data_IF_367484969726
#
_entry.id   IF_367484969726
#
_cell.length_a   1.000
_cell.length_b   1.000
_cell.length_c   1.000
_cell.angle_alpha   90.00
_cell.angle_beta   90.00
_cell.angle_gamma   90.00
#
_symmetry.space_group_name_H-M   'P 1'
#
loop_
_entity.id
_entity.type
_entity.pdbx_description
1 polymer ?
#
# COMPACT_ATOMS: atom_id res chain seq x y z
N UNK A 1 25.55 36.28 -70.49
CA UNK A 1 26.17 37.49 -69.50
C UNK A 1 25.21 37.46 -68.22
N UNK A 2 26.03 38.39 -67.10
CA UNK A 2 26.07 37.71 -66.23
C UNK A 2 24.97 38.81 -65.11
N UNK A 3 24.33 37.88 -64.23
CA UNK A 3 23.40 38.48 -63.27
C UNK A 3 23.69 37.70 -62.34
N UNK A 4 23.59 38.87 -61.13
CA UNK A 4 23.95 38.57 -59.81
C UNK A 4 23.44 38.01 -58.48
N UNK A 5 24.26 36.94 -57.72
CA UNK A 5 23.21 36.38 -56.49
C UNK A 5 22.52 37.67 -55.46
N UNK A 6 21.34 37.22 -54.88
CA UNK A 6 21.66 37.51 -53.10
C UNK A 6 20.16 36.62 -52.46
N UNK A 7 20.50 36.49 -51.33
CA UNK A 7 20.04 35.52 -50.76
C UNK A 7 18.66 35.93 -50.11
N UNK A 8 17.82 35.33 -49.53
CA UNK A 8 16.16 35.52 -48.90
C UNK A 8 16.16 33.49 -48.09
N UNK A 9 16.55 33.34 -46.96
CA UNK A 9 16.28 31.97 -46.45
C UNK A 9 15.12 32.42 -45.24
N UNK A 10 13.74 32.25 -45.93
CA UNK A 10 12.73 32.19 -45.33
C UNK A 10 12.87 30.92 -44.29
N UNK A 11 13.11 31.60 -43.02
CA UNK A 11 12.86 30.86 -41.50
C UNK A 11 10.86 30.77 -41.17
N UNK A 12 10.87 29.85 -41.82
CA UNK A 12 9.28 29.78 -41.04
C UNK A 12 9.41 29.49 -39.32
N UNK A 13 9.02 30.55 -38.94
CA UNK A 13 9.45 29.73 -37.32
C UNK A 13 7.58 29.38 -36.96
N UNK A 14 7.60 28.44 -36.85
CA UNK A 14 6.14 27.93 -36.66
C UNK A 14 6.42 27.78 -34.52
N UNK A 15 5.75 28.76 -34.31
CA UNK A 15 5.56 28.82 -32.53
C UNK A 15 4.19 28.01 -32.35
N UNK A 16 4.49 26.54 -32.23
CA UNK A 16 3.38 25.69 -31.91
C UNK A 16 3.16 25.66 -29.83
N UNK A 17 2.29 26.62 -30.29
CA UNK A 17 2.07 26.72 -28.09
C UNK A 17 1.50 25.34 -27.68
N UNK A 18 2.93 24.63 -26.89
CA UNK A 18 2.23 23.65 -25.91
C UNK A 18 1.78 23.82 -25.14
N UNK A 19 0.71 23.72 -24.81
CA UNK A 19 0.05 23.68 -23.54
C UNK A 19 0.29 22.59 -22.89
N UNK A 20 1.44 23.06 -21.80
CA UNK A 20 1.23 21.80 -20.92
C UNK A 20 0.15 21.53 -20.48
N UNK A 21 -0.48 20.56 -20.25
CA UNK A 21 -1.56 19.62 -19.51
C UNK A 21 -0.29 19.31 -18.15
N UNK A 22 -0.61 20.08 -17.39
CA UNK A 22 -0.08 19.81 -16.38
C UNK A 22 -0.75 18.75 -15.38
N UNK A 23 -0.35 17.89 -15.49
CA UNK A 23 -1.43 16.93 -14.07
C UNK A 23 -1.70 17.36 -13.13
N UNK A 24 -2.40 17.77 -12.49
CA UNK A 24 -2.98 18.04 -11.80
C UNK A 24 -2.71 16.73 -10.39
N UNK A 25 -1.06 16.88 -10.02
CA UNK A 25 -1.08 15.40 -9.23
C UNK A 25 -1.99 15.74 -7.80
N UNK A 26 -3.24 15.30 -7.48
CA UNK A 26 -3.85 15.16 -6.76
C UNK A 26 -2.92 14.83 -5.45
N UNK A 27 -2.86 15.40 -4.67
CA UNK A 27 -1.85 15.24 -3.64
C UNK A 27 -2.65 14.20 -3.01
N UNK A 28 -2.45 13.03 -2.61
CA UNK A 28 -3.02 11.37 -2.16
C UNK A 28 -2.29 12.12 -0.30
N UNK A 29 -3.21 12.65 0.26
CA UNK A 29 -3.17 13.05 1.77
C UNK A 29 -2.75 11.41 2.52
N UNK A 30 -1.85 11.52 3.30
CA UNK A 30 -1.39 10.61 4.40
C UNK A 30 -2.22 9.75 4.58
N UNK A 31 -2.23 8.35 4.47
CA UNK A 31 -3.33 7.34 5.21
C UNK A 31 -2.46 7.14 6.70
N UNK A 32 -1.64 7.70 6.88
CA UNK A 32 -1.18 7.90 8.78
C UNK A 32 -1.84 7.73 9.43
N UNK A 33 -2.47 7.27 10.53
CA UNK A 33 -2.99 6.78 12.06
C UNK A 33 -4.81 5.94 11.51
N UNK A 34 -5.12 6.82 10.13
CA UNK A 34 -5.97 5.53 9.82
C UNK A 34 -6.28 4.00 9.79
N UNK A 35 -7.35 3.31 10.27
CA UNK A 35 -7.61 2.10 10.15
C UNK A 35 -7.99 1.64 8.62
N UNK A 36 -8.53 2.59 7.71
CA UNK A 36 -9.27 2.33 6.32
C UNK A 36 -10.31 1.43 6.71
N UNK A 37 -10.69 0.39 5.77
CA UNK A 37 -11.76 -0.61 5.74
C UNK A 37 -11.37 -1.40 6.94
N UNK A 38 -12.40 -1.38 7.89
CA UNK A 38 -12.23 -2.07 9.02
C UNK A 38 -12.84 -3.49 8.61
N UNK A 39 -12.74 -4.86 8.31
CA UNK A 39 -13.61 -6.18 8.61
C UNK A 39 -13.50 -6.48 9.82
N UNK A 40 -12.88 -6.52 10.72
CA UNK A 40 -13.23 -6.84 12.08
C UNK A 40 -12.31 -6.08 12.82
N UNK A 41 -12.75 -5.98 14.27
CA UNK A 41 -11.66 -5.44 15.29
C UNK A 41 -10.32 -5.60 15.60
N UNK A 42 -9.45 -5.68 15.26
CA UNK A 42 -7.94 -5.64 15.82
C UNK A 42 -7.61 -5.68 17.46
N UNK A 43 -8.21 -6.29 18.32
CA UNK A 43 -8.04 -6.18 19.65
C UNK A 43 -6.84 -7.27 20.00
N UNK A 44 -5.34 -6.31 20.02
CA UNK A 44 -4.42 -7.22 20.32
C UNK A 44 -4.17 -7.60 21.82
N UNK A 45 -4.63 -8.38 22.66
CA UNK A 45 -4.69 -8.43 24.20
C UNK A 45 -3.50 -8.12 25.00
N UNK A 46 -3.98 -7.46 25.91
CA UNK A 46 -2.40 -7.03 27.05
C UNK A 46 -1.83 -8.15 27.43
N UNK A 47 -0.60 -7.72 26.87
CA UNK A 47 0.75 -9.10 27.44
C UNK A 47 0.85 -9.52 26.39
N UNK A 48 0.18 -9.80 25.12
CA UNK A 48 0.17 -10.33 24.20
C UNK A 48 1.92 -10.19 23.61
N UNK A 49 3.07 -11.16 23.83
CA UNK A 49 4.35 -10.98 23.49
C UNK A 49 4.41 -11.70 21.52
N UNK A 50 5.34 -10.94 21.40
CA UNK A 50 6.01 -11.40 19.74
C UNK A 50 5.33 -10.39 18.64
N UNK A 51 5.46 -10.45 17.64
CA UNK A 51 5.41 -9.39 16.50
C UNK A 51 4.03 -8.68 15.80
N UNK A 52 2.99 -9.45 16.38
CA UNK A 52 1.64 -8.50 15.49
C UNK A 52 1.20 -7.62 16.51
N UNK A 53 1.35 -6.88 17.42
CA UNK A 53 1.24 -5.58 17.90
C UNK A 53 1.75 -4.72 17.47
N UNK A 54 3.48 -4.81 17.33
CA UNK A 54 4.34 -3.99 16.53
C UNK A 54 3.74 -4.07 14.80
N UNK A 55 3.35 -5.13 14.28
CA UNK A 55 3.04 -5.01 12.87
C UNK A 55 1.73 -4.29 12.99
N UNK A 56 0.97 -4.36 13.87
CA UNK A 56 -0.55 -3.82 13.21
C UNK A 56 -0.06 -1.90 14.12
N UNK A 57 0.74 -1.96 14.85
CA UNK A 57 1.21 -0.21 15.23
C UNK A 57 2.08 0.35 13.78
N UNK A 58 2.57 -0.66 12.63
CA UNK A 58 3.37 0.00 11.35
C UNK A 58 2.30 0.35 10.90
N UNK A 59 1.25 -0.70 10.43
CA UNK A 59 0.43 -0.29 9.56
C UNK A 59 -0.21 0.78 10.09
N UNK A 60 -0.81 0.95 10.98
CA UNK A 60 -1.61 2.26 11.27
C UNK A 60 -0.09 3.67 11.02
N UNK A 61 1.35 3.43 11.41
CA UNK A 61 1.80 4.40 11.33
C UNK A 61 1.82 4.95 10.12
N UNK A 62 1.82 4.17 8.77
CA UNK A 62 1.78 4.00 7.42
C UNK A 62 0.95 4.89 6.55
N UNK A 63 1.64 5.31 5.96
CA UNK A 63 1.42 6.98 5.01
C UNK A 63 0.46 5.92 4.24
N UNK A 64 0.69 5.66 3.33
CA UNK A 64 0.46 4.97 2.10
C UNK A 64 -0.54 3.42 2.07
N UNK A 65 -0.96 2.67 0.89
CA UNK A 65 -1.83 1.66 1.23
C UNK A 65 -1.72 0.49 2.17
N UNK A 66 -1.75 0.01 2.64
CA UNK A 66 -1.68 -0.85 3.71
C UNK A 66 -2.60 -1.96 4.31
N UNK A 67 -2.38 -2.97 4.92
CA UNK A 67 -2.94 -3.79 5.01
C UNK A 67 -2.57 -4.94 5.89
N UNK A 68 -3.56 -4.98 7.06
CA UNK A 68 -3.21 -6.04 8.32
C UNK A 68 -4.01 -7.41 8.43
N UNK A 69 -3.48 -8.54 8.07
CA UNK A 69 -4.14 -9.75 8.32
C UNK A 69 -3.86 -10.46 9.44
N UNK A 70 -5.25 -10.83 10.20
CA UNK A 70 -4.27 -12.15 11.10
C UNK A 70 -5.55 -13.51 11.35
N UNK A 71 -5.14 -14.51 11.68
CA UNK A 71 -6.18 -15.41 12.27
C UNK A 71 -6.80 -14.47 13.51
N UNK A 72 -8.31 -15.85 13.54
CA UNK A 72 -8.81 -15.18 14.95
C UNK A 72 -8.55 -15.28 15.67
N UNK A 73 -8.58 -14.38 16.70
CA UNK A 73 -7.85 -14.11 18.24
C UNK A 73 -8.70 -14.27 19.43
N UNK A 74 -8.56 -15.56 19.53
CA UNK A 74 -10.01 -15.83 20.81
C UNK A 74 -8.82 -16.26 21.90
N UNK A 75 -10.03 -16.36 23.33
CA UNK A 75 -9.19 -17.26 24.72
C UNK A 75 -8.75 -18.63 24.10
N UNK A 76 -9.39 -19.53 23.22
CA UNK A 76 -9.38 -20.98 23.13
C UNK A 76 -7.97 -21.13 22.72
N UNK A 77 -7.30 -20.30 21.87
CA UNK A 77 -6.42 -20.61 21.40
C UNK A 77 -4.54 -19.66 21.89
N UNK A 78 -3.77 -20.43 22.02
CA UNK A 78 -2.56 -19.96 22.85
C UNK A 78 -2.16 -18.81 21.55
N UNK A 79 -2.13 -19.13 20.55
CA UNK A 79 -1.61 -18.73 19.48
C UNK A 79 -2.21 -17.72 18.25
N UNK A 80 -2.33 -16.98 18.02
CA UNK A 80 -2.49 -16.03 16.56
C UNK A 80 -1.34 -15.52 15.41
N UNK A 81 -1.14 -15.66 14.55
CA UNK A 81 -0.35 -15.03 13.56
C UNK A 81 -1.08 -14.14 12.76
N UNK A 82 0.14 -13.26 12.36
CA UNK A 82 -0.79 -12.14 11.51
C UNK A 82 0.28 -12.19 9.95
N UNK A 83 0.02 -11.45 9.09
CA UNK A 83 0.49 -10.58 8.07
C UNK A 83 0.59 -9.10 7.70
N UNK A 84 1.40 -8.99 7.59
CA UNK A 84 1.29 -7.36 7.09
C UNK A 84 1.87 -6.67 5.90
N UNK A 85 1.14 -5.86 4.84
CA UNK A 85 2.03 -5.04 3.93
C UNK A 85 1.94 -3.89 4.08
N UNK A 86 3.19 -2.59 4.04
CA UNK A 86 3.04 -2.02 4.00
C UNK A 86 2.91 -0.53 3.11
N UNK A 87 2.35 0.33 2.67
CA UNK A 87 2.87 1.38 1.57
C UNK A 87 2.97 0.68 0.17
N UNK A 88 2.01 0.01 -0.27
CA UNK A 88 1.77 -0.92 -1.59
C UNK A 88 1.24 0.21 -2.47
N UNK A 89 1.35 -0.16 -3.65
CA UNK A 89 0.48 0.37 -4.94
C UNK A 89 -0.68 0.73 -4.97
N UNK A 90 -1.25 -0.14 -3.96
CA UNK A 90 -2.48 0.33 -3.52
C UNK A 90 -3.20 -0.59 -2.47
N UNK A 91 -4.80 0.08 -2.19
CA UNK A 91 -5.08 -0.82 -1.30
C UNK A 91 -5.89 -2.53 -1.47
N UNK A 92 -5.73 -2.93 -2.69
CA UNK A 92 -6.00 -4.46 -3.45
C UNK A 92 -4.75 -5.15 -2.93
N UNK A 93 -3.67 -4.64 -3.82
CA UNK A 93 -2.41 -5.24 -3.60
C UNK A 93 -1.86 -4.88 -2.00
N UNK A 94 -2.02 -3.94 -1.04
CA UNK A 94 -1.52 -4.72 0.34
C UNK A 94 -2.42 -5.66 0.63
N UNK A 95 -3.74 -5.95 0.60
CA UNK A 95 -4.26 -6.59 1.10
C UNK A 95 -3.69 -8.56 0.71
N UNK A 96 -3.87 -8.48 -0.67
CA UNK A 96 -3.28 -9.74 -1.23
C UNK A 96 -1.99 -10.19 -0.53
N UNK A 97 -1.06 -9.32 -0.53
CA UNK A 97 0.29 -9.58 -0.14
C UNK A 97 -0.07 -10.02 1.23
N UNK A 98 -0.38 -8.77 2.41
CA UNK A 98 -0.62 -9.12 3.65
C UNK A 98 -1.50 -10.37 4.22
N UNK A 99 -2.16 -10.72 3.27
CA UNK A 99 -3.11 -12.12 3.65
C UNK A 99 -1.82 -13.28 2.87
N UNK A 100 -0.85 -13.34 2.43
CA UNK A 100 0.09 -14.48 1.63
C UNK A 100 0.99 -14.25 2.49
N UNK A 101 1.37 -13.21 3.55
CA UNK A 101 2.21 -13.00 4.09
C UNK A 101 1.78 -14.08 5.72
N UNK A 102 0.18 -13.82 6.05
CA UNK A 102 0.28 -14.28 7.05
C UNK A 102 -0.59 -16.15 7.04
N UNK A 103 -0.26 -16.40 5.68
CA UNK A 103 -0.51 -18.02 5.46
C UNK A 103 0.58 -18.40 5.47
N UNK A 104 1.87 -17.74 4.83
CA UNK A 104 2.85 -18.15 5.13
C UNK A 104 3.74 -18.21 6.59
N UNK A 105 3.23 -17.20 7.37
CA UNK A 105 3.27 -17.01 8.62
C UNK A 105 2.95 -18.56 9.37
N UNK A 106 1.48 -19.12 9.06
CA UNK A 106 0.72 -19.75 9.90
C UNK A 106 1.63 -21.30 9.23
N UNK A 107 1.75 -21.71 7.88
CA UNK A 107 2.70 -22.62 7.37
C UNK A 107 4.32 -22.79 8.40
N UNK A 108 4.65 -21.55 8.33
CA UNK A 108 6.50 -21.77 8.89
C UNK A 108 6.18 -21.99 10.57
N UNK A 109 5.39 -21.17 10.87
CA UNK A 109 5.16 -21.67 12.69
C UNK A 109 4.14 -23.30 13.01
N UNK A 110 3.32 -23.37 12.45
CA UNK A 110 2.83 -24.82 12.40
C UNK A 110 1.92 -24.91 14.12
N UNK A 111 1.78 -23.50 14.26
CA UNK A 111 1.13 -23.57 15.38
C UNK A 111 -0.36 -23.70 15.22
N UNK A 112 -1.18 -24.24 16.39
CA UNK A 112 -2.55 -24.37 16.31
C UNK A 112 -2.97 -22.99 16.91
N UNK A 113 -3.83 -22.50 15.97
CA UNK A 113 -4.36 -21.10 15.79
C UNK A 113 -6.38 -21.29 15.31
N UNK A 114 -7.48 -20.45 16.25
CA UNK A 114 -8.18 -20.81 15.92
C UNK A 114 -9.30 -20.97 14.20
N UNK A 115 -8.27 -20.38 13.27
CA UNK A 115 -9.11 -20.14 11.98
C UNK A 115 -7.84 -20.01 10.61
N UNK A 116 -8.38 -19.45 9.35
CA UNK A 116 -7.66 -19.01 8.57
C UNK A 116 -7.23 -17.85 8.49
N UNK A 117 -6.11 -17.15 7.76
CA UNK A 117 -5.94 -15.89 8.16
C UNK A 117 -7.27 -15.15 7.37
N UNK A 118 -7.61 -13.89 7.58
CA UNK A 118 -8.43 -13.16 6.75
C UNK A 118 -7.74 -11.73 7.03
N UNK A 119 -8.36 -10.69 6.55
CA UNK A 119 -8.38 -9.33 6.18
C UNK A 119 -8.66 -8.48 7.37
N UNK A 120 -7.80 -8.25 8.27
CA UNK A 120 -8.52 -7.30 9.33
C UNK A 120 -8.95 -6.02 8.69
N UNK A 121 -8.03 -5.41 8.15
CA UNK A 121 -8.07 -4.02 7.78
C UNK A 121 -7.09 -3.28 6.83
N UNK A 122 -7.63 -2.74 6.12
CA UNK A 122 -7.01 -2.13 4.96
C UNK A 122 -7.32 -0.27 4.79
N UNK A 123 -5.68 -0.08 4.03
CA UNK A 123 -6.31 1.55 3.56
C UNK A 123 -5.41 1.92 2.28
#
# INVERSE_FOLDING_TARGET
MKSWTCKGAATSIVAGLLIVAAPTAAMAGSLAGSKGDVRYPVTIPLGTTGGCGKAYAAYLAAAGHSAFAATPIVPATEYFVCGVKLNASSQKAAAELALKSCQASKSKYKVTVAGACSIAASK
#
